data_IF_650576544012
#
_entry.id   IF_650576544012
#
_cell.length_a   1.000
_cell.length_b   1.000
_cell.length_c   1.000
_cell.angle_alpha   90.00
_cell.angle_beta   90.00
_cell.angle_gamma   90.00
#
_symmetry.space_group_name_H-M   'P 1'
#
loop_
_entity.id
_entity.type
_entity.pdbx_description
1 polymer ?
#
# COMPACT_ATOMS: atom_id res chain seq x y z
N UNK A 1 -13.28 -20.56 4.09
CA UNK A 1 -13.29 -19.62 3.89
C UNK A 1 -12.03 -18.74 3.70
N UNK A 2 -11.15 -19.31 2.57
CA UNK A 2 -9.69 -18.32 2.64
C UNK A 2 -10.53 -16.88 1.86
N UNK A 3 -9.86 -15.73 3.05
CA UNK A 3 -10.22 -14.35 2.48
C UNK A 3 -8.96 -14.47 1.26
N UNK A 4 -9.88 -13.90 -0.22
CA UNK A 4 -8.61 -13.30 -1.01
C UNK A 4 -8.39 -12.38 -1.15
N UNK A 5 -8.19 -11.63 0.72
CA UNK A 5 -8.02 -10.08 0.60
C UNK A 5 -6.77 -9.68 1.49
N UNK A 6 -5.84 -9.22 1.06
CA UNK A 6 -4.45 -8.71 2.59
C UNK A 6 -4.75 -7.47 3.28
N UNK A 7 -4.39 -6.89 3.89
CA UNK A 7 -4.49 -5.56 3.91
C UNK A 7 -2.97 -5.44 4.10
N UNK A 8 -2.81 -4.15 3.39
CA UNK A 8 -2.04 -3.14 3.09
C UNK A 8 -1.63 -1.84 3.80
N UNK A 9 -0.57 -1.09 4.05
CA UNK A 9 0.06 0.19 4.27
C UNK A 9 0.12 0.56 3.16
N UNK A 10 -0.22 1.79 2.57
CA UNK A 10 0.65 2.47 1.39
C UNK A 10 0.99 3.86 2.29
N UNK A 11 2.62 4.47 1.70
CA UNK A 11 2.97 4.94 1.96
C UNK A 11 3.46 5.48 0.73
N UNK A 12 3.42 7.25 0.45
CA UNK A 12 3.35 8.08 -0.61
C UNK A 12 4.21 9.20 -0.09
N UNK A 13 5.19 9.15 -1.19
CA UNK A 13 6.24 10.34 -1.01
C UNK A 13 6.86 10.43 -1.96
N UNK A 14 7.55 11.82 -2.19
CA UNK A 14 8.46 12.50 -3.59
C UNK A 14 10.07 11.19 -2.86
N UNK A 15 10.92 10.59 -3.73
CA UNK A 15 12.08 10.22 -3.55
C UNK A 15 12.46 11.02 -3.45
N UNK A 16 13.98 11.41 -2.75
CA UNK A 16 15.05 12.45 -2.85
C UNK A 16 16.06 12.03 -3.87
N UNK A 17 16.09 11.34 -4.51
CA UNK A 17 17.32 10.99 -5.04
C UNK A 17 16.94 11.35 -6.79
N UNK A 18 15.66 10.35 -7.12
CA UNK A 18 15.08 10.26 -8.41
C UNK A 18 13.86 11.70 -8.86
N UNK A 19 13.87 12.91 -7.43
CA UNK A 19 12.54 13.85 -7.47
C UNK A 19 11.51 13.12 -8.21
N UNK A 20 11.19 11.74 -7.70
CA UNK A 20 9.89 10.82 -8.70
C UNK A 20 8.77 10.75 -7.45
N UNK A 21 7.67 10.54 -7.54
CA UNK A 21 6.49 10.22 -6.36
C UNK A 21 6.74 9.09 -6.65
N UNK A 22 6.34 8.26 -5.05
CA UNK A 22 6.48 6.61 -5.16
C UNK A 22 5.41 6.77 -4.09
N UNK A 23 4.86 5.30 -4.37
CA UNK A 23 4.27 4.63 -3.13
C UNK A 23 4.85 3.26 -2.79
N UNK A 24 5.43 3.74 -1.38
CA UNK A 24 6.10 1.88 -0.92
C UNK A 24 3.91 1.14 -0.28
N UNK A 25 4.42 0.08 -0.32
CA UNK A 25 3.01 -0.70 0.08
C UNK A 25 3.79 -2.16 0.86
N UNK A 26 3.71 -1.65 2.08
CA UNK A 26 3.76 -2.79 2.91
C UNK A 26 2.45 -4.36 3.52
N UNK A 27 2.69 -5.09 2.91
CA UNK A 27 1.26 -6.81 2.78
C UNK A 27 1.38 -7.29 4.51
N UNK A 28 0.35 -7.45 4.86
CA UNK A 28 0.40 -7.92 5.95
C UNK A 28 -0.72 -9.10 6.04
N UNK A 29 -0.64 -9.72 7.25
CA UNK A 29 -1.93 -11.11 6.95
C UNK A 29 -2.92 -10.39 8.14
N UNK A 30 -3.84 -10.33 8.43
CA UNK A 30 -5.05 -10.05 9.12
C UNK A 30 -4.83 -11.14 10.08
N UNK A 31 -5.35 -10.51 11.32
CA UNK A 31 -5.09 -11.59 12.69
C UNK A 31 -6.46 -11.42 12.93
N UNK A 32 -7.11 -12.81 13.38
CA UNK A 32 -8.33 -13.10 14.06
C UNK A 32 -8.33 -13.79 14.94
N UNK A 33 -8.96 -13.70 16.54
CA UNK A 33 -9.43 -14.50 17.33
C UNK A 33 -9.53 -15.82 17.01
N UNK A 34 -8.79 -16.98 17.90
CA UNK A 34 -9.06 -18.16 16.82
C UNK A 34 -10.28 -19.03 17.58
N UNK A 35 -10.75 -18.47 19.03
CA UNK A 35 -11.92 -19.10 19.22
C UNK A 35 -13.20 -18.62 18.90
N UNK A 36 -13.26 -17.10 18.58
CA UNK A 36 -14.54 -16.71 17.67
C UNK A 36 -14.60 -15.64 16.44
N UNK A 37 -13.51 -15.40 16.03
CA UNK A 37 -13.02 -15.37 14.53
C UNK A 37 -12.72 -13.49 14.82
N UNK A 38 -13.35 -13.13 15.80
CA UNK A 38 -13.14 -11.57 15.67
C UNK A 38 -12.02 -11.41 15.35
N UNK A 39 -12.09 -9.83 14.44
CA UNK A 39 -10.62 -9.28 14.22
C UNK A 39 -9.74 -8.48 15.30
N UNK A 40 -8.28 -9.03 15.12
CA UNK A 40 -7.49 -8.66 16.59
C UNK A 40 -6.45 -7.33 15.71
N UNK A 41 -5.84 -7.74 15.16
CA UNK A 41 -4.72 -6.81 14.28
C UNK A 41 -4.27 -7.36 12.94
N UNK A 42 -3.60 -6.56 12.75
CA UNK A 42 -2.79 -6.93 11.61
C UNK A 42 -0.97 -7.35 11.94
N UNK A 43 -0.71 -8.33 10.85
CA UNK A 43 0.47 -8.65 10.66
C UNK A 43 1.06 -7.91 10.21
N UNK A 44 2.63 -6.84 10.54
CA UNK A 44 3.15 -6.00 9.57
C UNK A 44 4.31 -6.47 8.73
N UNK A 45 3.97 -6.63 7.48
CA UNK A 45 4.76 -6.51 6.87
C UNK A 45 6.22 -8.06 6.54
N UNK A 46 5.13 -8.94 6.03
CA UNK A 46 5.19 -10.36 5.29
C UNK A 46 6.21 -9.60 4.03
N UNK A 47 5.53 -8.97 3.49
CA UNK A 47 6.25 -8.27 2.01
C UNK A 47 6.38 -6.99 1.86
N UNK A 48 6.60 -6.46 1.00
CA UNK A 48 6.79 -4.73 0.59
C UNK A 48 7.09 -4.76 -0.48
N UNK A 49 6.66 -3.62 -1.57
CA UNK A 49 6.96 -2.91 -2.85
C UNK A 49 6.90 -1.83 -2.79
N UNK A 50 7.99 -1.42 -4.28
CA UNK A 50 7.35 0.23 -4.27
C UNK A 50 7.06 0.39 -5.39
N UNK A 51 5.83 1.26 -5.81
CA UNK A 51 5.44 1.50 -7.14
C UNK A 51 6.00 2.82 -7.29
N UNK A 52 6.56 2.67 -8.56
CA UNK A 52 6.34 4.67 -8.84
C UNK A 52 5.79 5.31 -9.45
N UNK A 53 4.88 6.23 -9.62
CA UNK A 53 4.08 7.07 -10.19
C UNK A 53 4.35 7.73 -11.22
N UNK A 54 4.13 7.25 -12.50
CA UNK A 54 4.04 7.69 -13.69
C UNK A 54 3.56 9.27 -13.70
N UNK A 55 4.57 10.11 -13.53
CA UNK A 55 3.87 11.93 -13.79
C UNK A 55 4.66 12.04 -15.24
N UNK A 56 3.49 12.53 -16.10
CA UNK A 56 4.15 13.41 -17.01
C UNK A 56 4.41 14.86 -16.54
N UNK A 57 6.51 14.96 -16.75
CA UNK A 57 7.47 16.15 -16.91
C UNK A 57 7.48 16.85 -15.11
N UNK A 58 7.80 15.47 -14.30
CA UNK A 58 7.94 16.17 -12.89
C UNK A 58 7.10 16.43 -11.50
N UNK A 59 5.94 16.54 -12.24
CA UNK A 59 4.92 17.13 -11.33
C UNK A 59 4.56 16.24 -10.35
N UNK A 60 4.26 16.07 -9.47
CA UNK A 60 4.01 15.21 -8.55
C UNK A 60 2.50 15.00 -8.35
N UNK A 61 2.94 13.65 -8.14
CA UNK A 61 0.88 12.69 -9.05
C UNK A 61 0.01 13.75 -7.71
N UNK A 62 -1.24 13.57 -8.15
CA UNK A 62 -2.15 14.18 -7.02
C UNK A 62 -2.20 13.00 -6.16
N UNK A 63 -2.83 13.10 -5.11
CA UNK A 63 -3.53 11.68 -4.25
C UNK A 63 -4.31 11.21 -5.02
N UNK A 64 -5.07 11.67 -6.08
CA UNK A 64 -6.33 10.74 -7.04
C UNK A 64 -5.82 10.28 -7.98
N UNK A 65 -4.70 10.38 -8.54
CA UNK A 65 -3.44 9.40 -9.26
C UNK A 65 -3.08 8.65 -8.63
N UNK A 66 -2.59 8.75 -7.71
CA UNK A 66 -1.92 7.16 -6.87
C UNK A 66 -3.21 6.77 -6.83
N UNK A 67 -4.44 6.25 -6.42
CA UNK A 67 -5.45 5.82 -6.06
C UNK A 67 -6.30 5.17 -7.43
N UNK A 68 -6.04 5.71 -8.86
CA UNK A 68 -6.44 4.92 -9.48
C UNK A 68 -4.88 4.31 -9.90
N UNK A 69 -3.47 4.72 -9.80
CA UNK A 69 -2.86 3.50 -10.19
C UNK A 69 -2.75 2.38 -9.37
N UNK A 70 -3.18 2.76 -8.13
CA UNK A 70 -3.31 1.62 -7.15
C UNK A 70 -4.73 0.12 -7.45
N UNK A 71 -5.59 1.26 -7.70
CA UNK A 71 -6.86 0.89 -8.14
C UNK A 71 -6.35 -0.10 -9.63
N UNK A 72 -5.91 0.02 -10.61
CA UNK A 72 -5.57 -0.56 -11.95
C UNK A 72 -4.75 -1.68 -11.38
N UNK A 73 -3.99 -1.98 -10.19
CA UNK A 73 -2.71 -2.76 -9.98
C UNK A 73 -3.61 -4.01 -8.74
N UNK A 74 -4.72 -3.51 -8.58
CA UNK A 74 -5.79 -4.60 -7.23
C UNK A 74 -5.63 -4.34 -6.04
N UNK A 75 -4.99 -2.73 -5.60
CA UNK A 75 -5.11 -2.35 -4.36
C UNK A 75 -6.36 -1.42 -4.31
N UNK A 76 -6.76 -1.60 -3.15
CA UNK A 76 -8.09 -0.41 -2.97
C UNK A 76 -7.86 0.16 -1.60
N UNK A 77 -7.98 1.65 -1.54
CA UNK A 77 -7.89 1.81 -0.22
C UNK A 77 -8.68 2.17 0.86
N UNK A 78 -8.33 2.23 2.07
CA UNK A 78 -10.02 1.55 2.80
C UNK A 78 -10.15 2.75 3.48
N UNK A 79 -9.37 3.41 3.92
CA UNK A 79 -9.36 5.12 5.12
C UNK A 79 -8.62 6.01 3.75
N UNK A 80 -8.86 7.19 4.55
CA UNK A 80 -8.06 8.87 4.28
C UNK A 80 -6.79 8.54 3.93
N UNK A 81 -6.58 9.54 3.01
CA UNK A 81 -5.01 10.22 3.15
C UNK A 81 -4.39 10.59 4.43
N UNK A 82 -3.74 9.72 5.06
CA UNK A 82 -3.27 11.12 6.18
C UNK A 82 -2.05 11.54 5.86
N UNK A 83 -2.34 12.75 5.40
CA UNK A 83 -0.94 13.66 5.88
C UNK A 83 -1.13 15.05 5.18
N UNK A 84 0.07 15.72 5.62
CA UNK A 84 1.62 15.41 5.45
C UNK A 84 1.57 15.09 6.45
N UNK A 85 2.65 13.85 6.90
CA UNK A 85 3.17 13.65 7.73
C UNK A 85 4.76 13.70 7.71
N UNK A 86 5.57 14.62 8.50
CA UNK A 86 6.80 15.13 8.48
C UNK A 86 7.61 13.92 9.19
N UNK A 87 8.78 13.38 8.59
CA UNK A 87 9.89 12.33 9.19
C UNK A 87 10.96 12.98 8.78
N UNK A 88 12.11 12.50 9.03
CA UNK A 88 13.46 12.41 9.08
C UNK A 88 14.34 12.46 7.55
N UNK A 89 12.95 11.56 6.92
CA UNK A 89 12.86 11.52 5.29
C UNK A 89 12.02 12.73 4.44
N UNK A 90 11.44 13.68 4.86
CA UNK A 90 10.46 14.23 4.00
C UNK A 90 9.51 14.03 4.56
N UNK A 91 8.55 14.67 3.76
CA UNK A 91 6.73 14.71 3.91
C UNK A 91 6.17 13.54 3.56
N UNK A 92 5.56 12.74 3.89
CA UNK A 92 4.99 11.25 3.55
C UNK A 92 3.09 11.27 4.18
N UNK A 93 2.42 10.67 2.83
CA UNK A 93 1.20 10.34 2.95
C UNK A 93 0.60 8.86 3.37
N UNK A 94 0.20 8.33 4.43
CA UNK A 94 0.03 7.08 4.71
C UNK A 94 -1.64 6.60 4.92
N UNK A 95 -1.77 5.54 4.19
CA UNK A 95 -2.94 5.11 4.35
C UNK A 95 -3.52 3.52 4.47
N UNK A 96 -4.35 3.17 4.89
CA UNK A 96 -4.49 1.78 5.13
C UNK A 96 -5.66 1.60 3.68
N UNK A 97 -5.25 0.02 3.42
CA UNK A 97 -6.05 -0.86 2.01
C UNK A 97 -5.83 -1.95 2.27
N UNK A 98 -5.84 -2.46 0.84
CA UNK A 98 -6.40 -4.26 0.81
C UNK A 98 -5.86 -4.62 -0.61
N UNK A 99 -5.36 -5.69 -0.60
CA UNK A 99 -5.03 -6.15 -2.06
C UNK A 99 -5.54 -7.05 -2.24
N UNK A 100 -6.24 -7.45 -4.25
CA UNK A 100 -6.79 -8.21 -4.14
C UNK A 100 -5.69 -9.76 -4.68
N UNK A 101 -5.60 -10.63 -4.20
CA UNK A 101 -4.52 -11.53 -4.31
C UNK A 101 -4.53 -12.44 -5.81
N UNK A 102 -6.08 -12.70 -6.19
CA UNK A 102 -6.51 -12.93 -7.28
C UNK A 102 -5.72 -12.26 -8.67
N UNK A 103 -5.67 -10.70 -8.53
CA UNK A 103 -4.85 -9.82 -9.07
C UNK A 103 -3.63 -9.81 -8.96
N UNK A 104 -3.13 -10.22 -8.10
CA UNK A 104 -1.58 -10.31 -8.03
C UNK A 104 -0.63 -11.83 -8.99
N UNK A 105 -1.64 -12.90 -9.30
CA UNK A 105 -1.30 -13.90 -9.64
C UNK A 105 -1.15 -15.37 -8.89
N UNK A 106 -1.78 -15.54 -8.21
CA UNK A 106 -1.32 -16.29 -7.03
C UNK A 106 -0.77 -16.04 -5.82
N UNK A 107 -0.33 -17.06 -4.94
CA UNK A 107 0.63 -16.91 -3.54
C UNK A 107 1.81 -16.84 -4.30
N UNK A 108 2.47 -15.81 -4.83
CA UNK A 108 3.95 -14.97 -5.54
C UNK A 108 4.72 -15.70 -4.62
N UNK A 109 5.85 -16.90 -4.32
CA UNK A 109 6.44 -16.55 -3.73
C UNK A 109 7.46 -15.37 -3.47
N UNK A 110 8.16 -14.70 -2.83
CA UNK A 110 9.13 -13.80 -2.13
C UNK A 110 9.06 -12.83 -3.78
N UNK A 111 8.47 -11.75 -3.75
CA UNK A 111 8.75 -10.62 -4.57
C UNK A 111 10.28 -10.21 -3.42
N UNK A 112 10.95 -10.00 -3.52
CA UNK A 112 12.18 -9.17 -3.12
C UNK A 112 12.32 -7.94 -3.55
#
# INVERSE_FOLDING_TARGET
>A
MLFDTEYVVFVAYTDPIEDTPVVDIFGGEVIYDPDDGSYEGYERGHWWESVPMATEDGVPAALDDIDTTLTRLGYERTGPWHGPKVTRRGERYVSDGTAHLESLGGPTTARR
#
